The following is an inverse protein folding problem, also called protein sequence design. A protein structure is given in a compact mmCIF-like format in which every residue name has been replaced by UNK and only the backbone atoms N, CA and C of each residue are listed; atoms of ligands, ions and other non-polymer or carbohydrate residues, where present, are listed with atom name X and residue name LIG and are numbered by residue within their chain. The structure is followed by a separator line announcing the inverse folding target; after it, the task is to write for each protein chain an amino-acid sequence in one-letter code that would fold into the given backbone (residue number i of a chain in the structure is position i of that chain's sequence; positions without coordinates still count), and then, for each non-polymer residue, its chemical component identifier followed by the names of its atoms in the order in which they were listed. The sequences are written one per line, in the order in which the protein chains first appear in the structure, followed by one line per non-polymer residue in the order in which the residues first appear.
data_IF_800515454943
#
_entry.id   IF_800515454943
#
_cell.length_a   1.000
_cell.length_b   1.000
_cell.length_c   1.000
_cell.angle_alpha   90.00
_cell.angle_beta   90.00
_cell.angle_gamma   90.00
#
_symmetry.space_group_name_H-M   'P 1'
#
loop_
_entity.id
_entity.type
_entity.pdbx_description
1 polymer ?
#
# COMPACT_ATOMS: atom_id res chain seq x y z
N UNK A 1 -2.52 7.11 -16.08
CA UNK A 1 -1.23 6.52 -15.82
C UNK A 1 -0.12 6.98 -15.09
N UNK A 2 0.08 7.90 -15.65
CA UNK A 2 1.65 8.58 -15.26
C UNK A 2 1.45 9.12 -13.79
N UNK A 3 0.10 9.07 -13.10
CA UNK A 3 -0.25 9.16 -12.00
C UNK A 3 0.59 7.91 -10.61
N UNK A 4 -0.43 6.78 -11.66
CA UNK A 4 -0.08 5.14 -11.10
C UNK A 4 1.39 5.00 -10.67
N UNK A 5 1.98 5.03 -12.10
CA UNK A 5 2.97 5.02 -12.37
C UNK A 5 4.66 5.34 -11.45
N UNK A 6 4.16 6.62 -11.51
CA UNK A 6 4.70 8.10 -10.43
C UNK A 6 4.71 7.27 -8.93
N UNK A 7 3.35 6.92 -8.25
CA UNK A 7 2.82 6.52 -7.09
C UNK A 7 3.33 5.38 -6.90
N UNK A 8 3.65 4.41 -7.92
CA UNK A 8 4.66 2.60 -7.43
C UNK A 8 6.04 2.83 -7.16
N UNK A 9 6.60 4.32 -7.88
CA UNK A 9 7.86 4.74 -8.09
C UNK A 9 8.35 5.18 -7.02
N UNK A 10 7.57 6.28 -6.10
CA UNK A 10 7.73 6.84 -5.02
C UNK A 10 7.30 5.88 -4.20
N UNK A 11 6.20 5.15 -4.15
CA UNK A 11 5.74 3.92 -2.94
C UNK A 11 7.72 3.21 -2.60
N UNK A 12 7.83 2.88 -3.64
CA UNK A 12 9.15 1.74 -3.88
C UNK A 12 10.57 2.75 -2.84
N UNK A 13 10.65 3.77 -3.82
CA UNK A 13 11.98 4.59 -3.15
C UNK A 13 11.86 4.93 -2.16
N UNK A 14 10.33 5.47 -1.03
CA UNK A 14 10.19 5.99 -0.41
C UNK A 14 10.55 4.81 0.98
N UNK A 15 9.46 3.61 0.51
CA UNK A 15 10.40 2.49 0.74
C UNK A 15 11.39 1.98 1.25
N UNK A 16 12.40 1.90 0.05
CA UNK A 16 14.38 1.65 0.06
C UNK A 16 14.81 2.83 1.13
N UNK A 17 14.15 4.65 1.40
CA UNK A 17 14.63 5.46 1.77
C UNK A 17 14.66 4.85 3.02
N UNK A 18 13.67 4.74 3.56
CA UNK A 18 13.43 4.41 5.10
C UNK A 18 14.34 2.93 5.68
N UNK A 19 14.87 2.13 4.80
CA UNK A 19 16.21 1.15 5.19
C UNK A 19 16.78 1.57 4.95
N UNK A 20 17.03 2.88 3.98
CA UNK A 20 18.81 3.44 4.46
C UNK A 20 19.18 3.88 5.66
N UNK A 21 18.53 4.34 6.87
CA UNK A 21 18.18 4.83 7.69
C UNK A 21 18.17 3.90 8.74
N UNK A 22 19.52 3.02 9.11
CA UNK A 22 19.21 1.91 9.88
C UNK A 22 19.78 2.23 11.05
N UNK A 23 18.72 2.49 11.99
CA UNK A 23 18.75 2.92 13.29
C UNK A 23 18.55 1.63 14.65
N UNK A 24 19.70 1.17 15.05
CA UNK A 24 19.52 -0.11 15.84
C UNK A 24 18.78 0.29 17.06
N UNK A 25 18.61 1.45 17.72
CA UNK A 25 17.93 1.84 18.85
C UNK A 25 16.64 2.00 18.38
N UNK A 26 15.92 2.28 17.71
CA UNK A 26 14.41 2.30 17.38
C UNK A 26 13.96 0.81 17.55
N UNK A 27 15.00 -0.34 16.83
CA UNK A 27 14.04 -1.64 16.47
C UNK A 27 14.13 -2.11 18.04
N UNK A 28 15.07 -1.44 19.37
CA UNK A 28 15.14 -2.03 20.65
C UNK A 28 14.11 -1.79 21.31
N UNK A 29 12.87 -0.28 20.72
CA UNK A 29 12.11 0.25 21.86
C UNK A 29 11.27 -0.28 21.55
N UNK A 30 10.84 -0.47 20.53
CA UNK A 30 9.51 -1.14 20.21
C UNK A 30 8.94 -2.47 20.73
N UNK A 31 9.47 -3.56 21.79
CA UNK A 31 8.98 -4.58 21.85
C UNK A 31 8.48 -5.85 21.34
N UNK A 32 8.02 -6.71 21.92
CA UNK A 32 7.40 -7.90 20.69
C UNK A 32 6.15 -7.08 20.45
N UNK A 33 6.61 -7.16 18.53
CA UNK A 33 5.58 -7.14 17.65
C UNK A 33 4.34 -8.50 17.52
N UNK A 34 3.44 -7.54 17.10
CA UNK A 34 1.94 -8.93 16.83
C UNK A 34 2.00 -9.40 15.77
N UNK A 35 3.53 -9.86 15.07
CA UNK A 35 4.09 -10.46 14.43
C UNK A 35 2.89 -11.57 12.96
N UNK A 36 2.25 -12.14 14.20
CA UNK A 36 1.14 -12.95 14.19
C UNK A 36 0.25 -12.36 13.07
N UNK A 37 -0.23 -11.73 13.29
CA UNK A 37 -1.55 -10.70 13.40
C UNK A 37 -1.10 -10.10 12.00
N UNK A 38 -0.18 -9.74 11.45
CA UNK A 38 0.58 -8.71 10.57
C UNK A 38 1.23 -9.64 9.33
N UNK A 39 1.11 -10.80 9.52
CA UNK A 39 1.51 -11.90 8.62
C UNK A 39 0.30 -12.37 8.15
N UNK A 40 -1.02 -12.26 9.18
CA UNK A 40 -2.56 -12.81 7.98
C UNK A 40 -2.93 -11.86 7.50
N UNK A 41 -2.20 -10.27 7.58
CA UNK A 41 -2.96 -9.28 6.97
C UNK A 41 -2.29 -9.28 5.67
N UNK A 42 -0.82 -9.92 5.19
CA UNK A 42 0.18 -10.04 4.38
C UNK A 42 -0.23 -11.12 3.65
N UNK A 43 -1.03 -12.40 4.00
CA UNK A 43 -1.20 -13.06 3.24
C UNK A 43 -2.84 -13.07 2.40
N UNK A 44 -3.76 -12.20 3.06
CA UNK A 44 -5.16 -11.96 2.49
C UNK A 44 -4.51 -10.64 1.15
N UNK A 45 -3.59 -9.59 1.25
CA UNK A 45 -3.36 -8.71 0.27
C UNK A 45 -2.51 -9.54 -0.48
N UNK A 46 -1.86 -10.47 -0.54
CA UNK A 46 -0.79 -11.20 -1.34
C UNK A 46 -2.41 -12.42 -2.30
N UNK A 47 -2.96 -12.68 -1.95
CA UNK A 47 -4.12 -13.41 -1.99
C UNK A 47 -4.92 -12.28 -3.15
N UNK A 48 -5.23 -11.27 -2.49
CA UNK A 48 -5.71 -10.32 -3.56
C UNK A 48 -4.98 -9.83 -4.39
N UNK A 49 -3.71 -9.81 -4.50
CA UNK A 49 -3.17 -9.50 -5.34
C UNK A 49 -2.89 -10.44 -6.66
N UNK A 50 -2.74 -12.03 -6.13
CA UNK A 50 -2.59 -12.65 -6.75
C UNK A 50 -4.05 -13.27 -7.51
N UNK A 51 -5.37 -12.87 -7.04
CA UNK A 51 -6.17 -13.02 -7.81
C UNK A 51 -6.72 -11.89 -8.67
N UNK A 52 -5.81 -10.54 -8.92
CA UNK A 52 -5.79 -9.05 -9.54
C UNK A 52 -5.38 -9.80 -10.50
N UNK A 53 -3.54 -10.08 -10.64
CA UNK A 53 -3.20 -10.17 -11.92
C UNK A 53 -3.28 -11.11 -12.50
N UNK A 54 -4.12 -12.58 -11.97
CA UNK A 54 -4.61 -13.61 -12.81
C UNK A 54 -6.19 -12.87 -13.70
N UNK A 55 -6.81 -11.98 -12.96
CA UNK A 55 -7.98 -11.34 -13.52
C UNK A 55 -7.25 -10.65 -14.84
N UNK A 56 -6.24 -9.42 -13.96
CA UNK A 56 -5.53 -8.77 -15.30
C UNK A 56 -5.16 -9.39 -16.67
N UNK A 57 -3.70 -10.65 -16.18
CA UNK A 57 -3.64 -11.95 -17.54
C UNK A 57 -4.75 -12.08 -18.39
N UNK A 58 -5.84 -12.62 -17.89
CA UNK A 58 -7.05 -13.17 -18.92
C UNK A 58 -7.63 -12.26 -18.90
N UNK A 59 -7.86 -10.89 -18.99
CA UNK A 59 -8.62 -9.74 -19.72
C UNK A 59 -8.59 -9.74 -20.89
N UNK A 60 -9.48 -9.72 -22.02
CA UNK A 60 -9.10 -9.80 -23.39
C UNK A 60 -9.70 -8.17 -23.59
N UNK A 61 -10.29 -7.44 -22.33
CA UNK A 61 -10.70 -6.42 -22.78
C UNK A 61 -10.01 -5.13 -22.20
N UNK A 62 -8.99 -4.29 -22.52
CA UNK A 62 -8.07 -3.77 -22.63
C UNK A 62 -8.43 -2.86 -21.06
N UNK A 63 -10.02 -1.72 -21.29
CA UNK A 63 -10.36 -1.15 -20.14
C UNK A 63 -10.50 -2.06 -18.48
N UNK A 64 -11.06 -2.82 -19.13
CA UNK A 64 -11.21 -3.93 -17.81
C UNK A 64 -9.85 -3.83 -17.29
N UNK A 65 -8.91 -4.43 -17.86
CA UNK A 65 -7.14 -5.54 -17.84
C UNK A 65 -6.81 -3.80 -16.59
N UNK A 66 -7.44 -2.57 -17.72
CA UNK A 66 -6.23 -1.74 -16.81
C UNK A 66 -7.09 -1.19 -15.45
N UNK A 67 -8.18 -2.07 -15.06
CA UNK A 67 -8.87 -2.00 -13.62
C UNK A 67 -8.08 -3.03 -12.67
N UNK A 68 -8.02 -4.33 -13.16
CA UNK A 68 -7.04 -5.01 -12.54
C UNK A 68 -5.85 -4.40 -12.32
N UNK A 69 -5.14 -4.11 -13.13
CA UNK A 69 -3.61 -3.60 -12.85
C UNK A 69 -4.29 -2.65 -11.64
N UNK A 70 -4.73 -1.78 -11.57
CA UNK A 70 -4.75 -0.70 -10.67
C UNK A 70 -4.97 -1.51 -9.05
N UNK A 71 -5.95 -2.18 -9.32
CA UNK A 71 -6.27 -3.33 -8.55
C UNK A 71 -5.26 -4.34 -7.86
N UNK A 72 -4.13 -4.37 -8.58
CA UNK A 72 -3.12 -5.17 -8.38
C UNK A 72 -1.96 -4.71 -7.72
N UNK A 73 -2.03 -3.03 -8.15
CA UNK A 73 -0.96 -2.43 -6.84
C UNK A 73 -2.08 -1.94 -5.93
N UNK A 74 -2.62 -1.60 -5.71
CA UNK A 74 -3.40 -1.06 -4.30
C UNK A 74 -3.59 -2.92 -3.67
N UNK A 75 -3.24 -3.65 -4.10
CA UNK A 75 -2.60 -4.84 -2.64
C UNK A 75 -1.21 -5.09 -2.75
N UNK A 76 -0.50 -4.75 -3.70
CA UNK A 76 1.07 -4.94 -4.14
C UNK A 76 1.56 -4.26 -2.99
N UNK A 77 0.68 -2.62 -2.80
CA UNK A 77 2.42 -1.93 -1.82
C UNK A 77 1.25 -2.56 -0.38
N UNK A 78 0.67 -2.92 0.11
CA UNK A 78 0.48 -3.41 1.28
C UNK A 78 0.82 -4.68 1.57
N UNK A 79 0.74 -5.62 0.90
CA UNK A 79 1.56 -6.78 0.46
C UNK A 79 2.90 -7.24 1.37
N UNK A 80 3.63 -5.68 0.55
CA UNK A 80 4.99 -5.83 0.95
C UNK A 80 5.06 -5.12 2.28
N UNK A 81 4.46 -4.18 2.59
CA UNK A 81 4.82 -3.16 3.62
C UNK A 81 4.15 -3.89 4.94
N UNK A 82 3.08 -5.20 5.06
CA UNK A 82 2.80 -6.48 5.97
C UNK A 82 3.95 -7.57 5.74
N UNK A 83 4.24 -7.62 4.66
CA UNK A 83 5.70 -8.23 4.42
C UNK A 83 7.18 -7.98 5.83
N UNK A 84 7.52 -6.16 5.75
CA UNK A 84 8.24 -5.87 6.18
C UNK A 84 7.54 -5.56 7.82
N UNK A 85 6.48 -5.60 8.18
CA UNK A 85 5.94 -5.80 9.60
C UNK A 85 5.92 -7.01 9.98
N UNK A 86 5.75 -8.30 9.51
CA UNK A 86 5.97 -9.27 9.70
C UNK A 86 7.07 -10.23 9.95
N UNK A 87 8.24 -9.33 9.43
CA UNK A 87 9.51 -9.68 9.60
C UNK A 87 10.28 -8.92 10.65
N UNK A 88 9.57 -7.95 11.19
CA UNK A 88 10.18 -7.31 12.09
C UNK A 88 11.27 -5.87 11.15
N UNK A 89 11.14 -5.63 10.16
CA UNK A 89 12.10 -5.16 9.74
C UNK A 89 11.39 -3.33 9.84
N UNK A 90 10.01 -3.11 9.76
CA UNK A 90 9.59 -2.00 9.12
C UNK A 90 9.52 -1.57 10.80
N UNK A 91 10.27 0.37 10.45
CA UNK A 91 10.38 0.95 11.60
C UNK A 91 9.08 1.02 12.27
N UNK A 92 9.17 1.40 14.05
CA UNK A 92 8.19 1.47 14.67
C UNK A 92 9.01 2.70 15.53
N UNK A 93 7.92 4.18 15.45
CA UNK A 93 7.65 5.27 16.68
C UNK A 93 6.89 4.99 17.34
N UNK A 94 7.34 5.71 18.59
CA UNK A 94 6.71 5.93 19.46
C UNK A 94 6.45 7.34 19.59
N UNK A 95 4.85 7.80 19.76
CA UNK A 95 4.22 8.86 20.16
C UNK A 95 4.29 9.23 21.59
N UNK A 96 4.15 10.54 21.81
CA UNK A 96 4.46 11.06 22.84
C UNK A 96 4.05 10.57 24.00
N UNK A 97 3.02 10.05 23.76
CA UNK A 97 2.04 9.06 25.04
C UNK A 97 2.81 7.64 24.86
N UNK A 98 3.76 7.54 24.18
CA UNK A 98 4.21 5.87 24.25
C UNK A 98 3.69 5.02 23.18
N UNK A 99 2.49 5.07 22.66
CA UNK A 99 1.62 4.71 21.91
C UNK A 99 2.55 4.36 20.75
N UNK A 100 2.83 2.82 19.98
CA UNK A 100 3.22 2.24 18.73
C UNK A 100 2.94 3.00 17.56
N UNK A 101 3.34 4.29 16.66
CA UNK A 101 3.01 4.90 15.27
C UNK A 101 3.53 3.55 14.34
N UNK A 102 3.36 3.14 13.40
CA UNK A 102 3.67 2.19 12.33
C UNK A 102 3.59 2.98 11.22
N UNK A 103 4.57 3.81 10.95
CA UNK A 103 4.68 4.76 9.45
C UNK A 103 4.66 4.03 8.57
N UNK A 104 5.29 2.74 8.22
CA UNK A 104 4.95 2.17 6.95
C UNK A 104 3.54 2.37 6.74
N UNK A 105 2.77 1.97 7.47
CA UNK A 105 0.74 1.72 6.98
C UNK A 105 0.60 3.34 6.44
N UNK A 106 0.58 4.38 7.12
CA UNK A 106 0.19 5.77 6.49
C UNK A 106 1.24 6.01 5.29
N UNK A 107 2.59 5.66 5.34
CA UNK A 107 2.96 5.43 3.48
C UNK A 107 2.06 5.13 2.86
N UNK A 108 1.94 3.58 3.19
CA UNK A 108 1.26 3.15 2.11
C UNK A 108 -0.42 3.40 1.85
N UNK A 109 -0.92 4.02 2.51
CA UNK A 109 -2.38 4.81 2.64
C UNK A 109 -2.05 5.96 1.75
N UNK A 110 -1.13 6.53 1.92
CA UNK A 110 -1.04 8.32 1.04
C UNK A 110 -1.17 7.65 -0.45
N UNK A 111 -0.37 6.24 -0.78
CA UNK A 111 -0.86 5.81 -2.25
C UNK A 111 -1.28 5.01 -2.13
N UNK A 112 -2.22 4.23 -1.73
CA UNK A 112 -3.37 3.54 -2.32
C UNK A 112 -4.85 3.86 -1.63
N UNK A 113 -4.85 4.99 -0.78
CA UNK A 113 -6.39 5.30 -0.64
C UNK A 113 -6.76 6.35 -2.18
N UNK A 114 -5.87 7.12 -2.81
CA UNK A 114 -6.17 7.89 -3.93
C UNK A 114 -6.18 6.96 -5.15
N UNK A 115 -5.66 6.06 -5.10
CA UNK A 115 -5.48 4.73 -5.92
C UNK A 115 -7.29 4.40 -5.87
N UNK A 116 -7.28 3.62 -4.87
CA UNK A 116 -8.70 3.33 -4.46
C UNK A 116 -9.87 4.01 -4.66
N UNK A 117 -9.98 5.58 -4.37
CA UNK A 117 -10.98 6.44 -4.89
C UNK A 117 -10.94 6.55 -6.34
N UNK A 118 -9.69 6.93 -6.93
CA UNK A 118 -9.66 6.23 -8.06
C UNK A 118 -10.58 5.29 -9.49
N UNK A 119 -10.10 4.19 -8.72
CA UNK A 119 -10.68 2.90 -9.26
C UNK A 119 -11.89 2.97 -8.63
N UNK A 120 -12.63 3.37 -7.70
CA UNK A 120 -14.15 3.29 -7.53
C UNK A 120 -14.75 4.03 -8.51
N UNK A 121 -13.91 4.98 -8.57
CA UNK A 121 -14.72 6.14 -9.42
C UNK A 121 -15.02 6.11 -10.29
N UNK A 122 -13.95 5.10 -11.75
CA UNK A 122 -14.22 4.45 -13.06
C UNK A 122 -15.19 3.25 -12.86
N UNK A 123 -15.36 2.37 -11.56
CA UNK A 123 -16.10 1.70 -11.66
C UNK A 123 -17.91 2.09 -11.48
N UNK A 124 -17.55 3.58 -11.20
CA UNK A 124 -19.04 3.95 -10.68
C UNK A 124 -19.78 5.06 -11.82
N UNK A 125 -18.34 5.29 -13.02
CA UNK A 125 -18.60 6.33 -14.06
C UNK A 125 -19.01 7.68 -13.70
N UNK A 126 -18.08 8.06 -12.47
CA UNK A 126 -18.32 9.67 -11.77
C UNK A 126 -17.31 10.25 -12.58
N UNK A 127 -17.86 11.42 -13.12
CA UNK A 127 -17.07 12.43 -13.92
C UNK A 127 -15.95 13.09 -12.97
N UNK A 128 -14.57 12.85 -13.76
CA UNK A 128 -13.41 13.14 -13.53
C UNK A 128 -12.93 14.34 -12.84
N UNK A 129 -13.92 14.96 -12.54
CA UNK A 129 -13.89 16.48 -12.10
C UNK A 129 -14.42 16.42 -10.34
N UNK A 130 -14.99 15.41 -10.04
CA UNK A 130 -15.70 15.54 -9.09
C UNK A 130 -14.64 14.36 -8.14
N UNK A 131 -14.10 13.10 -9.07
CA UNK A 131 -12.88 12.07 -8.24
C UNK A 131 -11.52 13.56 -7.69
N UNK A 132 -11.04 13.83 -8.83
CA UNK A 132 -10.21 15.23 -8.87
C UNK A 132 -10.30 16.10 -7.15
N UNK A 133 -11.32 16.62 -7.10
CA UNK A 133 -12.18 17.62 -5.98
C UNK A 133 -12.08 16.47 -4.82
N UNK A 134 -12.55 15.28 -4.55
CA UNK A 134 -12.57 14.45 -3.30
C UNK A 134 -10.74 13.91 -3.17
N UNK A 135 -9.74 13.53 -4.11
CA UNK A 135 -8.29 13.83 -3.75
C UNK A 135 -7.98 14.80 -2.91
N UNK A 136 -8.11 16.17 -3.22
CA UNK A 136 -7.66 17.11 -2.65
C UNK A 136 -8.26 17.72 -1.36
N UNK A 137 -9.09 17.11 -0.48
CA UNK A 137 -9.38 17.27 0.99
C UNK A 137 -8.77 15.91 1.85
#
# INVERSE_FOLDING_TARGET
FCFVDLTLFLATVQILLIFVEDDPVALAIAGPLPTHQWSLTQMTFLTSLTLAFISWLWTVEEDKGRLFYIAAIINGIPAISYGFLASGLAPILMDMHGRRLVIIRYIHWFYTTPAMIFLYSRISAVPDREVIASMAH
#
